data_IF_095331289776
#
_entry.id   IF_095331289776
#
_cell.length_a   1.000
_cell.length_b   1.000
_cell.length_c   1.000
_cell.angle_alpha   90.00
_cell.angle_beta   90.00
_cell.angle_gamma   90.00
#
_symmetry.space_group_name_H-M   'P 1'
#
loop_
_entity.id
_entity.type
_entity.pdbx_description
1 polymer ?
#
# COMPACT_ATOMS: atom_id res chain seq x y z
N UNK A 1 -14.73 -24.25 21.15
CA UNK A 1 -13.42 -23.58 20.61
C UNK A 1 -13.50 -21.91 20.45
N UNK A 2 -12.84 -21.46 21.06
CA UNK A 2 -13.22 -20.02 20.57
C UNK A 2 -12.04 -19.58 20.07
N UNK A 3 -12.31 -19.12 18.94
CA UNK A 3 -11.32 -19.13 18.07
C UNK A 3 -10.92 -17.30 18.26
N UNK A 4 -9.70 -16.88 18.53
CA UNK A 4 -8.99 -15.94 18.83
C UNK A 4 -8.86 -15.16 17.55
N UNK A 5 -9.43 -13.53 17.82
CA UNK A 5 -9.45 -12.74 16.47
C UNK A 5 -8.85 -11.77 16.79
N UNK A 6 -7.82 -11.30 15.80
CA UNK A 6 -7.12 -9.95 16.07
C UNK A 6 -8.50 -8.66 16.24
N UNK A 7 -8.04 -8.48 17.60
CA UNK A 7 -9.13 -6.75 17.64
C UNK A 7 -9.29 -5.75 16.79
N UNK A 8 -10.53 -5.42 16.00
CA UNK A 8 -10.62 -4.28 15.04
C UNK A 8 -9.72 -3.32 15.07
N UNK A 9 -8.98 -2.52 16.16
CA UNK A 9 -8.26 -1.41 16.30
C UNK A 9 -6.64 -2.08 15.70
N UNK A 10 -6.39 -3.06 16.42
CA UNK A 10 -5.16 -3.48 15.72
C UNK A 10 -5.07 -4.01 14.09
N UNK A 11 -6.26 -4.31 13.75
CA UNK A 11 -6.71 -4.69 12.13
C UNK A 11 -6.22 -3.11 11.30
N UNK A 12 -7.08 -2.13 12.16
CA UNK A 12 -7.16 -0.80 11.16
C UNK A 12 -5.08 0.42 11.39
N UNK A 13 -4.52 -0.37 12.48
CA UNK A 13 -3.60 0.27 13.38
C UNK A 13 -2.66 -0.54 11.75
N UNK A 14 -2.50 -1.57 11.52
CA UNK A 14 -1.71 -2.44 10.56
C UNK A 14 -1.78 -1.72 8.99
N UNK A 15 -3.18 -1.58 8.63
CA UNK A 15 -3.73 -1.17 7.92
C UNK A 15 -2.58 0.39 7.72
N UNK A 16 -2.71 1.01 8.75
CA UNK A 16 -2.41 2.32 8.12
C UNK A 16 -0.55 2.30 8.04
N UNK A 17 -0.45 1.62 8.84
CA UNK A 17 0.94 1.27 9.11
C UNK A 17 1.80 1.13 7.59
N UNK A 18 0.92 0.09 7.08
CA UNK A 18 1.30 -0.81 5.38
C UNK A 18 1.51 0.69 4.36
N UNK A 19 0.23 1.42 4.59
CA UNK A 19 -0.23 2.19 4.20
C UNK A 19 0.88 3.78 3.68
N UNK A 20 0.64 4.26 5.06
CA UNK A 20 2.34 4.89 5.23
C UNK A 20 3.16 4.37 4.91
N UNK A 21 3.60 3.21 4.97
CA UNK A 21 5.30 2.71 4.67
C UNK A 21 5.12 2.73 2.82
N UNK A 22 4.53 2.07 2.05
CA UNK A 22 3.76 1.66 0.92
C UNK A 22 4.02 3.10 0.44
N UNK A 23 3.30 4.45 0.76
CA UNK A 23 3.17 5.66 0.31
C UNK A 23 4.57 6.23 0.38
N UNK A 24 5.38 6.41 1.31
CA UNK A 24 6.72 6.70 1.54
C UNK A 24 7.54 6.34 0.40
N UNK A 25 7.23 4.80 0.64
CA UNK A 25 8.47 3.93 -0.38
C UNK A 25 7.97 4.56 -1.51
N UNK A 26 6.79 4.55 -2.62
CA UNK A 26 5.91 5.02 -4.00
C UNK A 26 5.91 6.49 -4.06
N UNK A 27 5.96 7.09 -3.41
CA UNK A 27 6.21 8.72 -3.54
C UNK A 27 7.45 8.99 -3.91
N UNK A 28 7.89 9.92 -5.22
CA UNK A 28 8.80 10.09 -5.59
C UNK A 28 9.44 11.01 -4.77
N UNK A 29 10.60 10.94 -4.67
CA UNK A 29 11.69 12.23 -3.09
C UNK A 29 11.70 13.68 -3.88
N UNK A 30 11.74 14.03 -2.91
CA UNK A 30 11.67 15.54 -3.07
C UNK A 30 13.44 16.11 -2.71
N UNK A 31 14.01 16.51 -4.19
CA UNK A 31 13.70 17.12 -5.18
C UNK A 31 13.48 15.97 -5.96
N UNK A 32 12.79 15.58 -6.58
CA UNK A 32 12.34 14.32 -7.91
C UNK A 32 13.57 14.06 -8.94
N UNK A 33 14.40 12.97 -8.90
CA UNK A 33 15.11 12.76 -9.66
C UNK A 33 15.09 12.25 -10.90
N UNK A 34 15.79 12.81 -11.80
CA UNK A 34 15.76 12.45 -12.98
C UNK A 34 14.69 11.09 -13.58
N UNK A 35 15.26 10.68 -13.11
CA UNK A 35 15.10 8.93 -13.34
C UNK A 35 13.64 8.87 -12.18
N UNK A 36 12.98 9.18 -11.84
CA UNK A 36 11.64 8.66 -11.15
C UNK A 36 10.61 9.68 -12.00
N UNK A 37 10.92 11.09 -12.19
CA UNK A 37 10.26 11.69 -13.38
C UNK A 37 10.08 11.18 -14.53
N UNK A 38 10.89 10.21 -15.23
CA UNK A 38 10.73 9.67 -16.49
C UNK A 38 9.76 8.42 -16.53
N UNK A 39 10.22 7.96 -15.35
CA UNK A 39 9.14 6.54 -14.62
C UNK A 39 7.72 6.99 -14.74
N UNK A 40 7.91 8.13 -14.28
CA UNK A 40 6.23 8.34 -13.97
C UNK A 40 5.59 9.17 -14.90
N UNK A 41 6.55 9.55 -15.97
CA UNK A 41 5.92 10.06 -17.41
C UNK A 41 5.60 9.27 -18.15
N UNK A 42 6.34 7.98 -17.98
CA UNK A 42 6.05 7.05 -19.24
C UNK A 42 5.09 6.11 -18.65
N UNK A 43 4.70 6.08 -17.61
CA UNK A 43 3.79 5.44 -16.63
C UNK A 43 2.19 6.76 -17.31
N UNK A 44 2.19 7.50 -17.18
CA UNK A 44 1.27 8.41 -17.38
C UNK A 44 1.03 8.13 -19.21
N UNK A 45 1.97 8.35 -19.75
CA UNK A 45 2.13 8.45 -21.08
C UNK A 45 1.25 6.99 -21.09
N UNK A 46 1.63 5.70 -20.81
CA UNK A 46 1.10 4.59 -20.97
C UNK A 46 -0.57 4.15 -20.62
N UNK A 47 -1.14 5.43 -19.90
CA UNK A 47 -2.62 5.61 -19.61
C UNK A 47 -3.10 6.50 -20.44
N UNK A 48 -2.38 7.45 -21.11
CA UNK A 48 -2.65 8.56 -22.06
C UNK A 48 -2.85 9.57 -21.54
N UNK A 49 -2.83 10.02 -20.41
CA UNK A 49 -2.31 11.43 -19.37
C UNK A 49 -1.60 12.22 -19.93
N UNK A 50 -2.00 13.29 -19.93
CA UNK A 50 -1.07 14.60 -20.36
C UNK A 50 -0.46 14.83 -18.90
N UNK A 51 -0.84 14.91 -17.69
CA UNK A 51 -1.11 15.55 -16.93
C UNK A 51 -0.26 14.47 -16.01
N UNK A 52 1.23 14.37 -15.91
CA UNK A 52 2.02 13.44 -15.09
C UNK A 52 1.79 14.14 -13.33
N UNK A 53 1.89 14.84 -13.54
CA UNK A 53 1.74 15.12 -11.53
C UNK A 53 0.43 14.92 -10.95
N UNK A 54 -0.70 15.23 -11.20
CA UNK A 54 -1.99 14.85 -11.53
C UNK A 54 -2.29 12.82 -11.72
N UNK A 55 -1.65 12.40 -12.41
CA UNK A 55 -1.27 10.60 -12.66
C UNK A 55 -0.70 10.16 -11.35
N UNK A 56 0.95 11.01 -11.08
CA UNK A 56 1.16 10.13 -10.11
C UNK A 56 0.45 10.68 -8.45
N UNK A 57 -0.36 11.41 -8.42
CA UNK A 57 -1.10 11.50 -7.15
C UNK A 57 -2.26 10.22 -7.28
N UNK A 58 -3.11 10.06 -8.10
CA UNK A 58 -3.79 9.49 -8.67
C UNK A 58 -3.23 7.67 -8.35
N UNK A 59 -2.07 7.55 -8.69
CA UNK A 59 -1.66 5.92 -8.94
C UNK A 59 -1.27 5.98 -7.70
N UNK A 60 -0.63 7.03 -6.91
CA UNK A 60 -0.17 6.78 -5.56
C UNK A 60 -1.34 6.48 -4.48
N UNK A 61 -2.44 7.07 -4.76
CA UNK A 61 -3.96 6.47 -3.68
C UNK A 61 -4.25 5.20 -4.00
N UNK A 62 -4.34 4.71 -5.21
CA UNK A 62 -4.72 3.73 -6.20
C UNK A 62 -3.80 2.62 -5.66
N UNK A 63 -2.85 2.98 -5.82
CA UNK A 63 -1.31 1.53 -5.42
C UNK A 63 -1.23 1.49 -4.14
N UNK A 64 -1.36 2.18 -3.40
CA UNK A 64 -1.28 2.30 -1.92
C UNK A 64 -2.40 1.57 -1.33
N UNK A 65 -3.55 1.41 -1.76
CA UNK A 65 -5.14 1.34 -1.23
C UNK A 65 -5.02 -0.24 -1.57
N UNK A 66 -4.29 -0.65 -2.96
CA UNK A 66 -4.64 -2.10 -3.39
C UNK A 66 -2.96 -2.90 -2.38
N UNK A 67 -2.17 -2.23 -2.59
CA UNK A 67 -1.01 -2.81 -1.38
C UNK A 67 -1.85 -3.06 -0.30
N UNK A 68 -2.10 -2.08 0.11
CA UNK A 68 -3.09 -2.10 1.85
C UNK A 68 -4.03 -3.15 1.82
N UNK A 69 -4.37 -3.41 1.25
CA UNK A 69 -6.09 -4.11 1.03
C UNK A 69 -5.17 -5.59 1.26
N UNK A 70 -4.38 -6.06 0.17
CA UNK A 70 -3.51 -7.59 -0.28
C UNK A 70 -2.81 -7.54 1.17
N UNK A 71 -1.87 -7.05 1.66
CA UNK A 71 -0.97 -6.94 2.20
C UNK A 71 -2.12 -6.86 4.37
N UNK A 72 -2.94 -6.73 4.36
CA UNK A 72 -4.22 -6.56 5.55
C UNK A 72 -4.30 -7.93 5.15
N UNK A 73 -5.37 -8.38 4.47
CA UNK A 73 -5.45 -9.72 4.41
C UNK A 73 -4.56 -10.26 4.54
N UNK A 74 -3.41 -10.72 4.07
CA UNK A 74 -2.60 -11.98 4.64
C UNK A 74 -1.81 -11.89 5.93
N UNK A 75 -1.41 -10.62 6.00
CA UNK A 75 -1.06 -10.27 7.38
C UNK A 75 -2.55 -10.77 8.78
N UNK A 76 -2.98 -10.65 8.23
CA UNK A 76 -4.70 -10.97 9.66
C UNK A 76 -4.23 -12.48 9.29
N UNK A 77 -4.66 -13.11 7.85
CA UNK A 77 -4.70 -14.53 7.57
C UNK A 77 -3.43 -14.78 8.65
N UNK A 78 -2.39 -15.05 8.20
CA UNK A 78 -1.52 -15.75 8.92
C UNK A 78 -1.08 -15.23 10.54
N UNK A 79 -1.59 -14.32 11.21
CA UNK A 79 -1.54 -13.80 12.63
C UNK A 79 -2.99 -14.80 13.08
N UNK A 80 -4.04 -14.64 12.57
CA UNK A 80 -4.93 -15.51 13.02
C UNK A 80 -4.51 -16.69 12.74
N UNK A 81 -4.04 -17.63 11.63
CA UNK A 81 -3.74 -18.97 11.87
C UNK A 81 -2.55 -18.82 13.27
N UNK A 82 -1.49 -18.35 12.96
CA UNK A 82 -0.06 -18.71 13.98
C UNK A 82 -1.13 -18.94 15.37
N UNK A 83 -1.78 -17.47 15.79
CA UNK A 83 -2.77 -17.61 17.02
C UNK A 83 -3.78 -18.84 17.27
N UNK A 84 -3.76 -20.29 15.98
CA UNK A 84 -4.38 -20.87 16.45
C UNK A 84 -3.89 -21.91 16.73
N UNK A 85 -2.60 -22.14 15.93
CA UNK A 85 -1.98 -23.41 15.50
C UNK A 85 -1.04 -23.07 17.22
N UNK A 86 -1.20 -22.19 17.80
CA UNK A 86 -0.16 -21.91 19.45
C UNK A 86 -1.05 -22.60 20.53
N UNK A 87 -2.37 -23.28 20.14
CA UNK A 87 -3.08 -23.84 20.96
C UNK A 87 -3.48 -25.47 21.04
#
# INVERSE_FOLDING_TARGET
MVMKRVPTGVKLLIGVVIYILTFLLARPSDPVTKGEREFWIKAAELFGERDAEGFIGIALLIGCFLVTLVSYLTVIHIVEKKLNENH
#
